data_IF_215634908562
#
_entry.id   IF_215634908562
#
_cell.length_a   1.000
_cell.length_b   1.000
_cell.length_c   1.000
_cell.angle_alpha   90.00
_cell.angle_beta   90.00
_cell.angle_gamma   90.00
#
_symmetry.space_group_name_H-M   'P 1'
#
loop_
_entity.id
_entity.type
_entity.pdbx_description
1 polymer ?
#
# COMPACT_ATOMS: atom_id res chain seq x y z
N UNK A 1 -5.12 22.27 12.72
CA UNK A 1 -4.80 22.78 13.27
C UNK A 1 -6.13 23.91 13.72
N UNK A 2 -5.83 24.27 15.13
CA UNK A 2 -7.10 24.94 15.33
C UNK A 2 -6.82 26.04 13.55
N UNK A 3 -7.25 27.36 14.13
CA UNK A 3 -7.63 28.29 13.27
C UNK A 3 -7.20 27.75 11.46
N UNK A 4 -7.89 27.44 11.50
CA UNK A 4 -7.66 26.25 10.02
C UNK A 4 -6.73 25.90 9.26
N UNK A 5 -5.35 26.14 10.06
CA UNK A 5 -4.74 24.90 9.68
C UNK A 5 -4.93 23.40 9.63
N UNK A 6 -6.16 23.17 9.34
CA UNK A 6 -6.70 21.66 9.54
C UNK A 6 -6.19 20.77 8.22
N UNK A 7 -5.73 20.44 8.19
CA UNK A 7 -4.91 19.31 7.28
C UNK A 7 -6.26 17.92 7.02
N UNK A 8 -6.25 17.84 5.19
CA UNK A 8 -7.08 16.91 4.93
C UNK A 8 -6.28 15.08 5.34
N UNK A 9 -7.24 14.43 5.29
CA UNK A 9 -7.21 13.06 5.52
C UNK A 9 -5.88 12.98 4.67
N UNK A 10 -5.95 12.96 3.59
CA UNK A 10 -4.78 12.49 2.67
C UNK A 10 -3.68 13.57 3.14
N UNK A 11 -3.77 14.76 3.55
CA UNK A 11 -2.20 15.30 4.04
C UNK A 11 -1.66 14.83 5.09
N UNK A 12 -2.67 14.97 6.18
CA UNK A 12 -2.33 14.76 7.16
C UNK A 12 -1.33 12.97 6.77
N UNK A 13 -2.02 11.97 6.49
CA UNK A 13 -1.46 10.96 5.92
C UNK A 13 -0.14 10.74 5.13
N UNK A 14 0.18 11.43 4.63
CA UNK A 14 1.56 11.72 3.43
C UNK A 14 2.34 12.63 4.44
N UNK A 15 1.96 13.43 5.83
CA UNK A 15 3.18 13.98 6.45
C UNK A 15 3.42 12.67 7.26
N UNK A 16 2.57 12.05 7.61
CA UNK A 16 3.18 11.07 8.52
C UNK A 16 3.76 9.91 8.26
N UNK A 17 3.64 9.65 6.89
CA UNK A 17 4.46 8.57 6.34
C UNK A 17 6.26 9.63 5.84
N UNK A 18 5.77 10.93 5.70
CA UNK A 18 7.21 11.45 4.97
C UNK A 18 8.00 11.75 6.52
N UNK A 19 7.30 11.74 7.71
CA UNK A 19 7.86 12.05 8.68
C UNK A 19 8.87 10.38 9.40
N UNK A 20 7.67 9.48 8.58
CA UNK A 20 8.28 7.69 9.20
C UNK A 20 9.30 7.28 8.22
N UNK A 21 9.25 7.85 7.24
CA UNK A 21 10.74 7.44 6.66
C UNK A 21 11.52 8.56 6.66
N UNK A 22 11.53 9.74 6.84
CA UNK A 22 12.67 10.82 7.84
C UNK A 22 13.72 9.95 8.81
N UNK A 23 13.01 8.97 9.55
CA UNK A 23 13.70 8.27 10.66
C UNK A 23 15.01 7.73 10.13
N UNK A 24 16.17 7.21 10.84
CA UNK A 24 16.88 6.23 10.54
C UNK A 24 16.87 5.05 10.50
N UNK A 25 15.83 4.17 10.51
CA UNK A 25 15.26 3.18 11.29
C UNK A 25 15.53 2.42 9.90
N UNK A 26 16.23 1.18 10.32
CA UNK A 26 16.17 -0.28 9.01
C UNK A 26 14.64 -0.76 8.78
N UNK A 27 14.17 -0.84 9.70
CA UNK A 27 12.94 -0.97 9.30
C UNK A 27 11.64 -0.60 9.85
N UNK A 28 10.67 -0.11 8.46
CA UNK A 28 9.23 0.73 8.26
C UNK A 28 8.53 -0.51 8.09
N UNK A 29 7.42 0.00 9.50
CA UNK A 29 6.07 -1.01 9.31
C UNK A 29 4.87 0.57 9.04
N UNK A 30 4.31 0.24 7.94
CA UNK A 30 3.64 1.67 7.16
C UNK A 30 1.95 0.60 7.17
N UNK A 31 0.89 0.77 8.58
CA UNK A 31 0.23 0.25 9.03
C UNK A 31 -1.12 1.39 8.07
N UNK A 32 -1.62 0.50 6.89
CA UNK A 32 -2.78 1.38 5.54
C UNK A 32 -2.59 2.75 5.35
N UNK A 33 -1.37 3.23 5.30
CA UNK A 33 -0.48 4.50 4.91
C UNK A 33 -1.53 5.31 3.41
N UNK A 34 -2.32 4.53 2.51
CA UNK A 34 -2.81 5.12 1.48
C UNK A 34 -4.46 5.34 1.48
N UNK A 35 -5.11 4.60 2.82
CA UNK A 35 -6.68 4.68 3.13
C UNK A 35 -7.41 6.42 2.77
N UNK A 36 -6.45 7.02 3.07
CA UNK A 36 -6.87 8.67 2.91
C UNK A 36 -6.42 9.09 1.30
N UNK A 37 -6.03 8.18 0.46
CA UNK A 37 -5.37 8.61 -0.87
C UNK A 37 -5.94 8.71 -1.80
N UNK A 38 -6.32 9.41 -2.92
CA UNK A 38 -7.14 9.12 -4.39
C UNK A 38 -5.72 8.16 -4.73
N UNK A 39 -6.15 7.52 -6.34
CA UNK A 39 -5.73 6.84 -6.97
C UNK A 39 -3.98 7.42 -7.14
N UNK A 40 -4.50 8.85 -7.82
CA UNK A 40 -3.38 8.99 -8.45
C UNK A 40 -2.09 9.70 -7.22
N UNK A 41 -3.17 10.14 -6.25
CA UNK A 41 -1.61 10.76 -4.91
C UNK A 41 -1.46 9.21 -4.27
N UNK A 42 -2.08 7.79 -4.38
CA UNK A 42 -1.11 6.55 -3.87
C UNK A 42 -0.39 6.11 -4.70
N UNK A 43 -0.52 6.46 -6.22
CA UNK A 43 0.68 6.25 -7.28
C UNK A 43 2.04 6.84 -7.28
N UNK A 44 1.63 8.08 -7.11
CA UNK A 44 2.93 8.94 -6.84
C UNK A 44 3.77 9.01 -5.31
N UNK A 45 2.95 8.33 -4.11
CA UNK A 45 3.17 8.31 -3.27
C UNK A 45 4.10 7.06 -2.95
N UNK A 46 3.64 6.36 -3.60
CA UNK A 46 4.30 4.70 -3.89
C UNK A 46 5.67 4.73 -4.13
N UNK A 47 5.60 5.88 -5.29
CA UNK A 47 6.77 5.68 -6.27
C UNK A 47 7.67 6.54 -5.00
N UNK A 48 7.65 7.44 -4.46
CA UNK A 48 8.30 8.12 -3.62
C UNK A 48 8.88 6.68 -2.61
N UNK A 49 8.34 6.08 -2.28
CA UNK A 49 8.38 5.43 -1.19
C UNK A 49 9.25 4.54 -1.95
N UNK A 50 9.39 3.82 -2.86
CA UNK A 50 10.36 3.06 -3.34
C UNK A 50 11.45 3.61 -3.24
N UNK A 51 11.57 5.05 -3.99
CA UNK A 51 12.90 5.94 -4.16
C UNK A 51 13.56 6.13 -2.91
N UNK A 52 12.46 6.36 -1.30
CA UNK A 52 13.34 6.61 -0.45
C UNK A 52 13.15 5.76 0.57
N UNK A 53 13.27 4.49 -0.03
CA UNK A 53 13.01 3.40 1.37
C UNK A 53 13.89 2.23 0.50
N UNK A 54 15.06 2.78 0.02
CA UNK A 54 15.52 1.57 -0.95
C UNK A 54 16.39 0.40 -0.26
N UNK A 55 16.93 1.74 0.79
CA UNK A 55 17.98 0.28 1.90
C UNK A 55 17.25 -0.05 3.10
N UNK A 56 15.78 0.14 3.27
CA UNK A 56 15.55 -0.32 4.60
C UNK A 56 14.22 -1.40 4.17
N UNK A 57 13.81 -2.53 5.07
CA UNK A 57 12.79 -3.32 5.43
C UNK A 57 11.70 -2.24 5.37
N UNK A 58 10.45 -2.45 4.21
CA UNK A 58 9.32 -1.75 4.68
C UNK A 58 7.98 -3.27 4.49
N UNK A 59 7.32 -3.01 5.89
CA UNK A 59 6.03 -3.92 5.63
C UNK A 59 5.21 -3.06 5.40
N UNK A 60 4.22 -3.01 4.37
CA UNK A 60 3.20 -2.35 4.30
C UNK A 60 1.77 -3.18 4.19
N UNK A 61 1.04 -2.47 4.88
CA UNK A 61 0.12 -3.68 5.41
C UNK A 61 -1.01 -2.60 4.62
N UNK A 62 -2.03 -3.01 3.83
CA UNK A 62 -2.92 -2.42 3.28
C UNK A 62 -3.83 -3.39 2.69
N UNK A 63 -5.25 -2.96 2.72
CA UNK A 63 -6.17 -3.58 1.50
C UNK A 63 -6.27 -3.07 0.32
N UNK A 64 -5.45 -2.07 -0.33
CA UNK A 64 -5.76 -1.78 -1.62
C UNK A 64 -4.53 -2.32 -1.96
N UNK A 65 -4.55 -3.48 -3.55
CA UNK A 65 -3.67 -4.29 -3.70
C UNK A 65 -3.02 -3.77 -4.90
N UNK A 66 -3.39 -2.71 -5.25
CA UNK A 66 -2.73 -1.87 -6.52
C UNK A 66 -1.25 -1.96 -6.72
N UNK A 67 -0.45 -2.06 -5.71
CA UNK A 67 0.68 -1.98 -5.75
C UNK A 67 1.74 -3.48 -5.55
N UNK A 68 0.44 -4.15 -5.31
CA UNK A 68 1.07 -5.68 -4.81
C UNK A 68 2.15 -5.99 -5.64
N UNK A 69 1.88 -6.17 -7.37
CA UNK A 69 3.07 -6.52 -7.93
C UNK A 69 4.18 -6.50 -7.74
N UNK A 70 4.85 -5.45 -7.37
CA UNK A 70 5.77 -4.61 -7.15
C UNK A 70 6.60 -4.67 -5.67
N UNK A 71 5.79 -5.59 -5.28
CA UNK A 71 6.22 -5.77 -3.88
C UNK A 71 7.10 -7.55 -3.86
N UNK A 72 8.37 -7.43 -3.06
CA UNK A 72 9.02 -8.69 -3.45
C UNK A 72 8.48 -9.92 -2.52
N UNK A 73 7.25 -9.30 -1.41
CA UNK A 73 7.09 -10.81 -1.32
C UNK A 73 5.60 -10.00 -0.64
N UNK A 74 4.50 -11.42 -0.86
CA UNK A 74 2.81 -10.65 -0.34
C UNK A 74 2.85 -11.86 0.87
N UNK A 75 2.03 -11.51 2.30
CA UNK A 75 1.84 -11.93 3.14
C UNK A 75 0.38 -12.09 2.69
N UNK A 76 -0.26 -12.89 2.90
CA UNK A 76 -1.45 -13.02 2.39
C UNK A 76 -2.40 -13.39 3.70
N UNK A 77 -3.44 -13.45 4.93
CA UNK A 77 -3.54 -13.92 5.91
C UNK A 77 -5.45 -13.87 5.72
N UNK A 78 -5.74 -14.90 6.23
CA UNK A 78 -6.75 -15.23 5.71
C UNK A 78 -7.37 -16.25 6.57
N UNK A 79 -8.69 -16.25 7.61
CA UNK A 79 -8.73 -16.84 8.46
C UNK A 79 -8.23 -17.91 9.34
N UNK A 80 -7.22 -17.14 10.02
CA UNK A 80 -5.52 -17.95 10.67
C UNK A 80 -4.73 -18.54 9.72
N UNK A 81 -5.12 -18.47 8.26
CA UNK A 81 -4.41 -18.89 7.79
C UNK A 81 -3.32 -17.84 7.42
N UNK A 82 -1.96 -18.38 6.77
CA UNK A 82 -0.57 -17.41 6.21
C UNK A 82 -0.34 -17.96 4.94
N UNK A 83 -0.31 -17.68 4.03
CA UNK A 83 0.15 -17.76 2.64
C UNK A 83 1.70 -16.61 2.69
N UNK A 84 2.65 -16.90 2.44
CA UNK A 84 3.82 -15.99 1.54
C UNK A 84 4.32 -16.38 0.45
N UNK A 85 4.28 -15.58 -0.61
CA UNK A 85 4.88 -15.82 -2.01
C UNK A 85 5.17 -13.93 -2.73
N UNK A 86 5.14 -14.37 -3.78
CA UNK A 86 5.08 -13.18 -4.90
C UNK A 86 3.73 -12.84 -5.02
N UNK A 87 3.57 -12.20 -5.65
CA UNK A 87 2.07 -11.69 -6.32
C UNK A 87 1.59 -12.84 -7.01
N UNK A 88 2.72 -12.99 -8.05
CA UNK A 88 2.39 -13.68 -9.08
C UNK A 88 2.22 -14.81 -8.69
N UNK A 89 2.84 -15.66 -7.50
CA UNK A 89 2.96 -16.73 -6.65
C UNK A 89 1.37 -17.06 -5.99
N UNK A 90 0.62 -15.89 -5.42
CA UNK A 90 -0.31 -15.83 -4.86
C UNK A 90 -1.63 -16.14 -6.12
N UNK A 91 -1.32 -14.83 -6.97
CA UNK A 91 -2.29 -15.68 -8.09
C UNK A 91 -2.83 -16.42 -8.65
N UNK A 92 -1.23 -17.60 -8.77
CA UNK A 92 -1.58 -18.46 -9.05
C UNK A 92 -2.35 -19.68 -7.93
N UNK A 93 -1.91 -19.23 -6.76
CA UNK A 93 -2.25 -20.43 -5.80
C UNK A 93 -2.88 -20.18 -4.58
N UNK A 94 -3.48 -19.20 -4.59
CA UNK A 94 -4.45 -18.32 -3.76
C UNK A 94 -5.93 -17.75 -4.17
N UNK A 95 -6.64 -18.80 -4.24
CA UNK A 95 -8.01 -17.93 -5.38
C UNK A 95 -8.82 -16.61 -4.81
N UNK A 96 -8.55 -17.05 -3.62
CA UNK A 96 -9.37 -15.89 -2.80
C UNK A 96 -8.64 -14.17 -3.17
N UNK A 97 -7.23 -14.51 -2.65
CA UNK A 97 -6.27 -13.16 -3.51
C UNK A 97 -6.58 -12.87 -4.69
N UNK A 98 -6.27 -13.59 -5.33
CA UNK A 98 -6.72 -13.24 -7.25
C UNK A 98 -8.07 -12.94 -7.29
N UNK A 99 -9.31 -13.21 -6.46
CA UNK A 99 -10.37 -12.24 -6.61
C UNK A 99 -10.41 -11.03 -6.31
N UNK A 100 -9.46 -10.84 -4.78
CA UNK A 100 -9.46 -9.11 -4.64
C UNK A 100 -8.73 -8.31 -5.05
N UNK A 101 -8.00 -9.02 -5.77
CA UNK A 101 -6.75 -8.51 -6.62
C UNK A 101 -7.52 -7.60 -7.84
N UNK A 102 -8.23 -8.72 -8.69
CA UNK A 102 -8.81 -8.24 -9.87
C UNK A 102 -10.05 -7.80 -10.23
N UNK A 103 -10.81 -8.27 -8.72
CA UNK A 103 -11.93 -7.10 -8.60
C UNK A 103 -11.70 -5.39 -8.09
N UNK A 104 -10.63 -5.41 -7.19
CA UNK A 104 -10.37 -4.22 -7.35
C UNK A 104 -9.82 -3.17 -8.90
N UNK A 105 -8.44 -3.97 -9.22
CA UNK A 105 -7.98 -3.81 -10.36
C UNK A 105 -9.29 -3.39 -12.11
N UNK A 106 -10.19 -4.46 -11.85
CA UNK A 106 -11.20 -4.61 -12.71
C UNK A 106 -12.18 -3.60 -12.45
N UNK A 107 -12.63 -3.25 -11.11
CA UNK A 107 -13.47 -1.93 -11.33
C UNK A 107 -12.50 -0.60 -11.44
N UNK A 108 -11.14 -0.43 -11.29
CA UNK A 108 -10.59 0.15 -11.98
C UNK A 108 -10.70 0.70 -13.56
N UNK A 109 -10.22 -0.44 -13.91
CA UNK A 109 -10.24 -0.86 -15.20
C UNK A 109 -11.70 -0.62 -16.28
N UNK A 110 -12.80 -0.98 -15.48
CA UNK A 110 -14.26 -0.90 -16.14
C UNK A 110 -14.71 0.04 -15.81
N UNK A 111 -13.83 1.60 -15.01
CA UNK A 111 -14.99 2.57 -15.08
C UNK A 111 -14.25 3.46 -16.38
N UNK A 112 -15.35 3.98 -17.01
CA UNK A 112 -15.22 5.14 -17.72
C UNK A 112 -14.32 6.31 -17.11
N UNK A 113 -13.41 6.56 -17.38
CA UNK A 113 -12.54 7.30 -16.84
C UNK A 113 -13.08 8.68 -16.71
#
# INVERSE_FOLDING_TARGET
GPSGTRLSGGQAQRLALARTLAHPRPVLILDDPFSALDRHTEDTVFADLQSDAKDKVVFLISHRLYHFPQMQKVIFMDGGKTTVGTHTQLMETVPLYRQLYESQTAAKGGEPA
#
